data_IF_380945634436
#
_entry.id   IF_380945634436
#
_cell.length_a   1.000
_cell.length_b   1.000
_cell.length_c   1.000
_cell.angle_alpha   90.00
_cell.angle_beta   90.00
_cell.angle_gamma   90.00
#
_symmetry.space_group_name_H-M   'P 1'
#
loop_
_entity.id
_entity.type
_entity.pdbx_description
1 polymer ?
#
# COMPACT_ATOMS: atom_id res chain seq x y z
N UNK A 1 -1.46 -41.46 -60.39
CA UNK A 1 -2.19 -42.38 -59.25
C UNK A 1 -1.17 -41.58 -58.28
N UNK A 2 -2.01 -40.88 -57.92
CA UNK A 2 -1.61 -40.14 -56.52
C UNK A 2 -1.73 -41.56 -55.02
N UNK A 3 -0.70 -41.80 -54.73
CA UNK A 3 -0.66 -43.13 -53.43
C UNK A 3 -1.38 -43.00 -52.46
N UNK A 4 -2.83 -43.41 -52.23
CA UNK A 4 -3.46 -43.21 -51.50
C UNK A 4 -2.87 -42.72 -49.94
N UNK A 5 -1.51 -43.36 -49.46
CA UNK A 5 -1.14 -42.45 -48.01
C UNK A 5 -0.71 -40.77 -47.68
N UNK A 6 -0.73 -40.33 -49.24
CA UNK A 6 -0.57 -38.90 -49.58
C UNK A 6 -1.65 -38.28 -49.77
N UNK A 7 -2.79 -38.98 -49.72
CA UNK A 7 -4.11 -37.95 -49.60
C UNK A 7 -4.51 -37.98 -47.91
N UNK A 8 -3.95 -39.18 -47.68
CA UNK A 8 -4.31 -38.88 -45.91
C UNK A 8 -3.58 -38.21 -45.52
N UNK A 9 -2.05 -38.07 -45.57
CA UNK A 9 -1.55 -37.39 -44.80
C UNK A 9 -1.84 -35.91 -45.30
N UNK A 10 -2.02 -35.50 -46.25
CA UNK A 10 -2.62 -34.26 -46.59
C UNK A 10 -3.96 -33.54 -45.80
N UNK A 11 -4.93 -34.86 -45.60
CA UNK A 11 -6.27 -34.03 -44.91
C UNK A 11 -5.54 -33.75 -43.40
N UNK A 12 -4.61 -34.89 -42.56
CA UNK A 12 -4.37 -34.43 -41.74
C UNK A 12 -3.18 -33.45 -41.36
N UNK A 13 -2.52 -32.58 -42.22
CA UNK A 13 -2.09 -31.65 -42.43
C UNK A 13 -2.93 -30.21 -42.58
N UNK A 14 -3.96 -30.75 -43.09
CA UNK A 14 -5.00 -29.24 -42.74
C UNK A 14 -6.12 -29.26 -41.95
N UNK A 15 -6.04 -30.67 -41.40
CA UNK A 15 -6.28 -30.72 -40.39
C UNK A 15 -5.46 -30.17 -38.70
N UNK A 16 -4.62 -30.31 -38.91
CA UNK A 16 -3.72 -29.37 -37.91
C UNK A 16 -3.23 -28.10 -38.25
N UNK A 17 -3.26 -27.80 -39.18
CA UNK A 17 -3.08 -26.24 -39.99
C UNK A 17 -4.38 -25.54 -39.22
N UNK A 18 -5.30 -25.52 -39.72
CA UNK A 18 -6.81 -24.98 -38.90
C UNK A 18 -6.70 -25.63 -37.69
N UNK A 19 -6.12 -26.50 -36.74
CA UNK A 19 -5.85 -26.69 -35.00
C UNK A 19 -4.86 -25.71 -34.51
N UNK A 20 -3.76 -25.16 -35.46
CA UNK A 20 -2.77 -24.58 -35.20
C UNK A 20 -3.38 -22.99 -35.35
N UNK A 21 -4.01 -22.54 -36.13
CA UNK A 21 -4.58 -21.46 -36.71
C UNK A 21 -5.67 -21.18 -35.18
N UNK A 22 -6.79 -21.72 -35.02
CA UNK A 22 -7.84 -21.82 -34.13
C UNK A 22 -6.93 -21.92 -32.49
N UNK A 23 -5.64 -22.26 -32.29
CA UNK A 23 -5.29 -22.14 -30.79
C UNK A 23 -4.25 -20.71 -30.70
N UNK A 24 -3.58 -19.94 -32.35
CA UNK A 24 -3.08 -19.08 -32.10
C UNK A 24 -4.23 -17.93 -31.34
N UNK A 25 -5.32 -18.18 -32.41
CA UNK A 25 -5.85 -17.06 -32.26
C UNK A 25 -6.95 -16.92 -30.96
N UNK A 26 -6.81 -18.00 -30.34
CA UNK A 26 -7.06 -18.64 -28.89
C UNK A 26 -5.99 -17.60 -27.67
N UNK A 27 -4.80 -18.05 -27.91
CA UNK A 27 -3.25 -17.83 -27.39
C UNK A 27 -3.79 -15.72 -27.39
N UNK A 28 -3.92 -15.46 -28.50
CA UNK A 28 -4.18 -13.87 -28.67
C UNK A 28 -5.25 -13.49 -28.14
N UNK A 29 -6.11 -14.02 -28.15
CA UNK A 29 -7.71 -13.83 -27.72
C UNK A 29 -7.04 -13.78 -25.66
N UNK A 30 -6.38 -14.92 -24.89
CA UNK A 30 -6.34 -14.67 -23.71
C UNK A 30 -5.05 -13.52 -23.59
N UNK A 31 -3.74 -13.45 -23.99
CA UNK A 31 -2.76 -13.01 -23.44
C UNK A 31 -3.78 -10.92 -23.33
N UNK A 32 -5.03 -10.89 -24.75
CA UNK A 32 -5.62 -9.32 -24.41
C UNK A 32 -5.90 -9.74 -23.54
N UNK A 33 -6.86 -10.73 -23.20
CA UNK A 33 -7.93 -10.28 -21.71
C UNK A 33 -6.94 -10.44 -20.54
N UNK A 34 -5.65 -11.12 -20.37
CA UNK A 34 -4.56 -10.71 -19.46
C UNK A 34 -4.36 -9.69 -18.97
N UNK A 35 -3.88 -8.55 -20.30
CA UNK A 35 -3.83 -7.59 -20.15
C UNK A 35 -5.16 -6.18 -19.85
N UNK A 36 -5.60 -7.08 -20.58
CA UNK A 36 -7.29 -5.92 -20.07
C UNK A 36 -7.20 -6.29 -18.23
N UNK A 37 -6.98 -7.58 -17.88
CA UNK A 37 -7.56 -8.03 -16.47
C UNK A 37 -6.16 -7.21 -15.75
N UNK A 38 -4.89 -6.79 -16.01
CA UNK A 38 -4.15 -6.30 -14.96
C UNK A 38 -4.10 -4.62 -15.03
N UNK A 39 -4.53 -4.27 -16.62
CA UNK A 39 -5.23 -3.02 -16.22
C UNK A 39 -6.03 -2.59 -15.23
N UNK A 40 -6.96 -3.37 -15.35
CA UNK A 40 -8.47 -3.56 -14.48
C UNK A 40 -7.94 -3.18 -13.33
N UNK A 41 -7.51 -4.59 -12.47
CA UNK A 41 -6.56 -3.91 -11.33
C UNK A 41 -5.85 -3.40 -11.17
N UNK A 42 -5.07 -2.83 -11.65
CA UNK A 42 -4.18 -1.32 -11.20
C UNK A 42 -5.19 0.04 -11.38
N UNK A 43 -6.59 -0.25 -11.88
CA UNK A 43 -7.14 0.92 -12.16
C UNK A 43 -7.83 0.73 -9.93
N UNK A 44 -8.29 -0.42 -10.04
CA UNK A 44 -8.93 -0.96 -8.73
C UNK A 44 -8.21 -0.46 -7.55
N UNK A 45 -6.62 -0.86 -7.83
CA UNK A 45 -6.15 -0.67 -6.64
C UNK A 45 -5.66 1.12 -6.28
N UNK A 46 -5.60 1.51 -7.89
CA UNK A 46 -5.56 3.19 -7.45
C UNK A 46 -7.16 4.15 -7.09
N UNK A 47 -8.08 3.77 -7.42
CA UNK A 47 -9.30 4.02 -6.80
C UNK A 47 -9.57 3.54 -5.42
N UNK A 48 -9.03 2.83 -4.82
CA UNK A 48 -9.12 2.24 -3.76
C UNK A 48 -8.10 3.15 -3.00
N UNK A 49 -6.75 3.61 -3.54
CA UNK A 49 -6.24 3.86 -2.21
C UNK A 49 -6.44 5.83 -2.74
N UNK A 50 -7.04 6.00 -4.01
CA UNK A 50 -7.56 7.64 -3.49
C UNK A 50 -8.97 7.60 -2.85
N UNK A 51 -9.96 6.43 -2.72
CA UNK A 51 -10.44 6.74 -1.65
C UNK A 51 -10.09 6.80 0.30
N UNK A 52 -9.27 6.16 0.11
CA UNK A 52 -8.36 6.07 1.31
C UNK A 52 -7.29 7.30 1.65
N UNK A 53 -7.36 7.84 0.76
CA UNK A 53 -6.00 8.89 0.57
C UNK A 53 -5.90 10.18 1.96
N UNK A 54 -7.33 9.91 2.36
CA UNK A 54 -7.31 10.66 3.84
C UNK A 54 -7.69 10.25 5.07
N UNK A 55 -7.57 9.06 4.91
CA UNK A 55 -7.69 7.63 6.23
C UNK A 55 -6.42 7.44 6.70
N UNK A 56 -6.17 6.91 7.94
CA UNK A 56 -5.25 7.17 8.86
C UNK A 56 -5.46 5.30 9.54
N UNK A 57 -4.60 4.99 10.25
CA UNK A 57 -4.60 3.70 11.12
C UNK A 57 -4.12 4.42 12.14
N UNK A 58 -4.75 4.25 13.76
CA UNK A 58 -4.06 3.90 14.81
C UNK A 58 -3.62 2.24 15.48
N UNK A 59 -2.68 2.38 15.79
CA UNK A 59 -2.45 0.85 16.15
C UNK A 59 -1.90 1.12 17.85
N UNK A 60 -1.97 -0.21 18.66
CA UNK A 60 -1.77 -0.15 19.76
C UNK A 60 -2.74 0.22 20.84
N UNK A 61 -3.75 0.88 20.61
CA UNK A 61 -4.41 1.14 21.52
C UNK A 61 -5.23 0.11 22.09
N UNK A 62 -5.21 0.41 23.87
CA UNK A 62 -6.73 -1.02 24.50
C UNK A 62 -7.85 -0.97 24.09
N UNK A 63 -8.76 -2.18 23.76
CA UNK A 63 -9.66 -2.67 23.44
C UNK A 63 -10.78 -1.84 24.39
N UNK A 64 -11.57 -1.34 23.41
CA UNK A 64 -12.83 -0.90 24.08
C UNK A 64 -12.52 0.69 24.70
N UNK A 65 -11.62 1.23 24.66
CA UNK A 65 -11.39 2.25 25.24
C UNK A 65 -12.66 3.79 24.35
N UNK A 66 -12.85 3.85 23.12
CA UNK A 66 -13.50 4.31 22.59
C UNK A 66 -14.90 4.93 23.06
N UNK A 67 -15.46 3.59 23.73
CA UNK A 67 -16.68 3.71 24.29
C UNK A 67 -17.82 3.81 23.00
N UNK A 68 -19.36 4.13 23.09
CA UNK A 68 -19.62 4.71 21.86
C UNK A 68 -19.60 5.08 21.19
N UNK A 69 -19.12 6.35 20.78
CA UNK A 69 -18.68 7.08 19.95
C UNK A 69 -16.80 7.56 19.90
N UNK A 70 -16.60 6.51 18.73
CA UNK A 70 -14.80 6.18 18.35
C UNK A 70 -14.72 7.57 17.50
N UNK A 71 -15.80 8.70 16.87
CA UNK A 71 -15.07 9.40 16.17
C UNK A 71 -14.62 10.88 17.20
N UNK A 72 -15.70 11.32 17.97
CA UNK A 72 -15.22 11.96 19.03
C UNK A 72 -14.19 11.30 19.94
N UNK A 73 -13.90 10.14 20.29
CA UNK A 73 -12.95 9.79 20.98
C UNK A 73 -11.51 9.61 19.76
N UNK A 74 -11.30 9.55 18.66
CA UNK A 74 -9.95 9.88 18.16
C UNK A 74 -10.02 11.30 17.81
N UNK A 75 -10.83 12.20 17.94
CA UNK A 75 -11.14 13.64 17.98
C UNK A 75 -10.09 13.68 19.23
N UNK A 76 -10.47 13.88 20.30
CA UNK A 76 -9.62 13.91 21.90
C UNK A 76 -8.31 12.92 21.58
N UNK A 77 -8.46 11.73 21.21
CA UNK A 77 -7.09 11.14 21.32
C UNK A 77 -5.77 11.91 20.40
N UNK A 78 -6.07 12.67 19.47
CA UNK A 78 -4.84 13.00 18.52
C UNK A 78 -4.39 14.63 19.18
N UNK A 79 -5.33 14.93 19.96
CA UNK A 79 -5.42 16.54 20.40
C UNK A 79 -4.38 16.02 21.74
N UNK A 80 -4.45 15.17 23.08
CA UNK A 80 -4.36 14.82 24.04
C UNK A 80 -2.46 13.86 23.44
N UNK A 81 -2.43 13.14 22.34
CA UNK A 81 -1.18 12.69 21.93
C UNK A 81 -0.38 13.48 21.58
N UNK A 82 -0.91 14.66 20.67
CA UNK A 82 0.05 15.12 19.66
C UNK A 82 0.03 16.49 19.59
N UNK A 83 -0.69 17.06 20.88
CA UNK A 83 -1.22 18.68 21.42
C UNK A 83 -1.68 19.02 20.36
N UNK A 84 -2.53 20.73 21.06
CA UNK A 84 -3.46 21.10 20.85
C UNK A 84 -2.43 21.90 19.33
N UNK A 85 -1.19 22.32 19.84
CA UNK A 85 -0.62 22.89 18.73
C UNK A 85 -0.31 22.53 17.50
N UNK A 86 -0.20 21.37 17.37
CA UNK A 86 -0.24 20.41 15.79
C UNK A 86 -1.32 20.64 15.01
N UNK A 87 -2.25 21.35 15.63
CA UNK A 87 -3.95 21.83 14.62
C UNK A 87 -4.18 22.96 14.71
N UNK A 88 -4.19 23.94 13.68
CA UNK A 88 -4.46 25.13 13.85
C UNK A 88 -5.97 25.82 13.78
N UNK A 89 -6.88 25.00 14.26
CA UNK A 89 -8.13 24.70 14.82
C UNK A 89 -8.52 23.37 14.70
N UNK A 90 -9.74 23.04 15.17
CA UNK A 90 -10.35 21.64 15.86
C UNK A 90 -10.23 20.83 14.44
N UNK A 91 -9.70 19.77 15.25
CA UNK A 91 -8.86 18.23 14.51
C UNK A 91 -10.61 17.74 13.94
N UNK A 92 -10.88 17.77 12.73
CA UNK A 92 -12.55 16.93 12.33
C UNK A 92 -12.11 15.58 11.67
N UNK A 93 -12.86 14.72 12.28
CA UNK A 93 -13.08 13.14 11.84
C UNK A 93 -14.73 12.81 11.40
N UNK A 94 -14.19 12.26 10.25
CA UNK A 94 -15.42 12.25 9.37
C UNK A 94 -15.89 10.78 9.91
N UNK A 95 -15.05 9.99 9.84
CA UNK A 95 -15.23 8.48 10.35
C UNK A 95 -14.52 7.73 11.15
N UNK A 96 -14.84 7.13 11.98
CA UNK A 96 -13.59 5.85 12.60
C UNK A 96 -14.12 4.94 13.06
N UNK A 97 -13.67 3.83 12.95
CA UNK A 97 -14.36 2.64 13.53
C UNK A 97 -13.26 1.59 13.31
N UNK A 98 -13.26 0.18 14.18
CA UNK A 98 -12.27 -0.82 13.79
C UNK A 98 -12.04 -1.37 12.50
N UNK A 99 -10.80 -1.86 12.48
CA UNK A 99 -10.99 -2.97 11.30
C UNK A 99 -11.60 -4.29 11.04
N UNK A 100 -12.15 -4.54 10.15
CA UNK A 100 -13.22 -5.68 10.01
C UNK A 100 -12.19 -6.53 10.39
N UNK A 101 -11.81 -7.21 11.60
CA UNK A 101 -11.09 -8.63 11.89
C UNK A 101 -11.98 -9.09 13.18
N UNK A 102 -11.90 -10.24 13.18
CA UNK A 102 -12.12 -11.41 14.44
C UNK A 102 -11.65 -10.98 16.11
N UNK A 103 -12.18 -10.64 16.87
CA UNK A 103 -12.00 -9.81 17.97
C UNK A 103 -11.28 -10.83 18.48
N UNK A 104 -10.15 -10.05 18.87
CA UNK A 104 -8.91 -10.29 19.21
C UNK A 104 -8.84 -11.16 20.76
N UNK A 105 -8.37 -12.32 21.18
CA UNK A 105 -8.13 -12.84 22.45
C UNK A 105 -7.69 -12.12 23.18
N UNK A 106 -7.72 -12.57 24.47
CA UNK A 106 -6.80 -12.36 25.48
C UNK A 106 -5.55 -12.48 25.54
N UNK A 107 -4.39 -11.52 25.26
CA UNK A 107 -3.56 -11.60 24.98
C UNK A 107 -2.88 -11.14 23.31
N UNK A 108 -3.92 -11.33 22.54
CA UNK A 108 -3.53 -11.12 21.13
C UNK A 108 -3.57 -9.45 20.69
N UNK A 109 -3.12 -8.70 19.81
CA UNK A 109 -3.09 -7.02 19.73
C UNK A 109 -4.15 -6.52 18.95
N UNK A 110 -4.64 -5.55 20.31
CA UNK A 110 -5.64 -5.07 19.80
C UNK A 110 -5.82 -4.93 18.70
N UNK A 111 -7.37 -4.44 18.60
CA UNK A 111 -7.88 -4.51 16.73
C UNK A 111 -7.42 -2.53 16.24
N UNK A 112 -6.74 -2.18 15.15
CA UNK A 112 -6.56 -1.52 15.08
C UNK A 112 -8.07 -0.30 14.11
N UNK A 113 -7.89 1.06 14.87
CA UNK A 113 -8.75 1.69 14.55
C UNK A 113 -8.31 2.23 12.81
N UNK A 114 -9.44 2.11 11.99
CA UNK A 114 -9.28 3.23 10.79
C UNK A 114 -9.93 4.73 10.84
N UNK A 115 -9.74 5.67 10.86
CA UNK A 115 -10.32 6.70 10.78
C UNK A 115 -9.97 7.87 9.56
N UNK A 116 -11.09 8.64 8.89
CA UNK A 116 -11.04 9.60 7.86
C UNK A 116 -11.31 10.62 8.69
N UNK A 117 -9.73 11.85 7.84
CA UNK A 117 -10.00 12.63 8.42
C UNK A 117 -11.02 13.72 7.25
N UNK A 118 -11.42 14.99 7.76
CA UNK A 118 -12.53 15.66 7.05
C UNK A 118 -11.49 16.47 5.82
N UNK A 119 -10.58 16.62 6.90
CA UNK A 119 -9.15 17.69 5.60
C UNK A 119 -7.81 17.19 5.54
N UNK A 120 -8.09 16.92 4.48
CA UNK A 120 -6.66 16.16 4.25
C UNK A 120 -5.20 17.11 4.54
N UNK A 121 -4.84 18.15 4.99
CA UNK A 121 -3.93 18.94 5.39
C UNK A 121 -3.55 18.33 7.08
N UNK A 122 -4.40 17.87 7.70
CA UNK A 122 -4.19 17.30 9.29
C UNK A 122 -3.79 15.42 9.09
N UNK A 123 -4.11 14.90 8.10
CA UNK A 123 -4.00 13.70 7.71
C UNK A 123 -2.67 14.01 7.38
N UNK A 124 -1.66 14.84 6.87
CA UNK A 124 -0.44 15.11 6.66
C UNK A 124 0.11 15.28 7.90
N UNK A 125 -0.32 16.36 8.57
CA UNK A 125 0.17 16.42 9.65
C UNK A 125 0.88 15.58 11.21
N UNK A 126 -0.47 14.75 11.01
CA UNK A 126 -0.64 13.77 12.06
C UNK A 126 0.60 12.90 11.91
N UNK A 127 0.62 11.98 11.06
CA UNK A 127 1.96 11.19 10.76
C UNK A 127 3.31 11.75 11.06
N UNK A 128 3.53 13.19 10.19
CA UNK A 128 4.90 14.11 10.46
C UNK A 128 4.65 14.57 11.60
N UNK A 129 4.48 14.69 12.70
CA UNK A 129 4.25 14.95 14.12
C UNK A 129 4.43 13.83 14.87
N UNK A 130 3.75 12.65 14.52
CA UNK A 130 3.87 11.69 15.14
C UNK A 130 5.83 11.35 15.46
N UNK A 131 6.42 11.03 14.01
CA UNK A 131 7.47 10.97 13.80
C UNK A 131 8.37 11.82 14.68
N UNK A 132 8.24 13.13 14.49
CA UNK A 132 9.01 14.31 15.41
C UNK A 132 9.00 14.09 16.66
N UNK A 133 8.07 13.52 17.28
CA UNK A 133 7.70 12.97 18.76
C UNK A 133 8.28 11.81 19.11
N UNK A 134 8.32 10.86 18.48
CA UNK A 134 9.06 9.90 18.38
C UNK A 134 8.02 8.67 18.66
N UNK A 135 8.34 8.31 19.89
CA UNK A 135 7.44 7.10 20.82
C UNK A 135 6.16 8.03 21.69
N UNK A 136 5.15 7.56 21.23
CA UNK A 136 4.07 8.06 21.05
C UNK A 136 3.71 7.16 22.47
N UNK A 137 2.90 7.60 23.46
CA UNK A 137 1.96 6.71 24.27
C UNK A 137 0.67 7.28 24.77
N UNK A 138 -0.30 6.70 24.86
CA UNK A 138 -1.48 6.40 25.12
C UNK A 138 -1.54 5.49 26.58
N UNK A 139 -2.49 6.09 27.67
CA UNK A 139 -2.53 5.19 28.90
C UNK A 139 -1.59 4.49 29.00
N UNK A 140 0.23 4.55 29.26
CA UNK A 140 0.75 3.68 29.52
C UNK A 140 1.18 2.95 28.49
N UNK A 141 0.39 2.82 27.15
CA UNK A 141 0.39 2.05 25.92
C UNK A 141 1.33 2.60 25.05
N UNK A 142 2.22 1.88 23.99
CA UNK A 142 2.32 2.62 22.87
C UNK A 142 1.25 2.87 21.96
N UNK A 143 1.25 3.72 20.95
CA UNK A 143 0.59 3.89 20.04
C UNK A 143 1.66 4.55 18.53
N UNK A 144 0.61 4.26 17.42
CA UNK A 144 1.60 4.05 16.15
C UNK A 144 0.40 4.81 15.38
N UNK A 145 0.81 5.55 14.57
CA UNK A 145 -0.20 6.35 13.07
C UNK A 145 0.60 5.90 11.72
N UNK A 146 -0.39 4.95 11.12
CA UNK A 146 0.13 4.69 10.18
C UNK A 146 -1.15 5.07 8.50
N UNK A 147 -0.33 5.42 7.91
CA UNK A 147 -1.23 5.33 6.67
C UNK A 147 -2.31 4.36 6.59
N UNK A 148 -3.54 4.66 5.70
CA UNK A 148 -4.32 3.42 5.47
C UNK A 148 -4.21 3.59 3.49
N UNK A 149 -3.69 2.42 3.40
CA UNK A 149 -3.24 2.43 2.36
C UNK A 149 -3.79 0.57 1.43
N UNK A 150 -3.81 0.25 0.37
CA UNK A 150 -4.37 -1.10 -0.16
C UNK A 150 -3.25 -1.98 0.54
N UNK A 151 -3.61 -3.34 -0.06
CA UNK A 151 -2.78 -4.71 0.46
C UNK A 151 -1.79 -4.51 -0.85
N UNK A 152 -1.51 -4.38 -2.17
CA UNK A 152 -1.18 -3.98 -2.97
C UNK A 152 0.12 -3.40 -2.73
N UNK A 153 -0.42 -2.00 -2.29
CA UNK A 153 0.61 -0.54 -2.38
C UNK A 153 1.11 -0.79 -1.26
N UNK A 154 0.99 -1.70 -0.13
CA UNK A 154 1.60 -2.26 1.12
C UNK A 154 2.97 -3.44 0.76
N UNK A 155 2.51 -4.44 -0.15
CA UNK A 155 3.48 -4.95 -0.57
C UNK A 155 4.27 -4.01 -1.70
N UNK A 156 3.94 -3.52 -2.37
CA UNK A 156 5.29 -3.02 -3.54
C UNK A 156 5.97 -1.99 -2.33
N UNK A 157 5.37 -1.08 -1.10
CA UNK A 157 6.18 -0.73 -0.37
C UNK A 157 7.18 -1.54 0.22
N UNK A 158 6.71 -2.31 0.40
CA UNK A 158 7.58 -3.83 1.38
C UNK A 158 8.39 -4.28 0.87
N UNK A 159 8.85 -4.12 -0.52
CA UNK A 159 9.98 -4.55 -1.55
C UNK A 159 10.79 -3.50 -1.27
N UNK A 160 10.89 -2.59 -0.93
CA UNK A 160 11.61 -1.24 -0.78
C UNK A 160 12.48 -1.29 1.16
N UNK A 161 12.06 -2.03 2.02
CA UNK A 161 12.49 -2.38 2.98
C UNK A 161 14.07 -2.28 3.32
N UNK A 162 14.62 -3.16 2.63
CA UNK A 162 16.36 -3.14 2.63
C UNK A 162 16.49 -2.23 2.09
N UNK A 163 16.46 -1.43 1.04
CA UNK A 163 16.56 -0.11 0.77
C UNK A 163 16.69 1.02 1.90
N UNK A 164 15.58 0.90 2.98
CA UNK A 164 15.24 2.14 3.96
C UNK A 164 16.54 1.58 4.86
N UNK A 165 16.07 0.07 5.35
CA UNK A 165 17.11 0.04 6.58
C UNK A 165 19.12 0.47 5.84
N UNK A 166 19.06 0.29 4.70
CA UNK A 166 20.56 0.86 4.17
C UNK A 166 20.78 2.16 4.32
N UNK A 167 19.43 2.71 3.98
CA UNK A 167 19.34 4.37 4.37
C UNK A 167 19.58 4.91 5.57
N UNK A 168 19.26 4.01 6.59
CA UNK A 168 18.79 4.41 8.02
C UNK A 168 20.12 4.48 8.58
N UNK A 169 21.12 2.93 8.37
CA UNK A 169 22.70 2.56 8.62
C UNK A 169 23.36 3.68 7.81
N UNK A 170 22.99 4.30 7.07
CA UNK A 170 24.07 5.33 6.36
C UNK A 170 23.69 7.11 6.63
N UNK A 171 22.35 6.90 7.87
CA UNK A 171 22.01 7.79 8.25
C UNK A 171 21.74 9.33 6.94
N UNK A 172 20.95 8.62 6.00
CA UNK A 172 20.92 9.31 4.92
C UNK A 172 19.32 9.78 4.72
N UNK A 173 19.04 11.08 4.53
CA UNK A 173 17.17 11.05 4.63
C UNK A 173 16.82 10.83 3.24
N UNK A 174 15.50 10.02 3.86
CA UNK A 174 14.57 9.08 2.16
C UNK A 174 13.37 9.68 2.91
N UNK A 175 12.33 9.23 1.94
CA UNK A 175 10.66 9.62 1.83
C UNK A 175 10.12 8.37 0.71
N UNK A 176 9.54 7.52 1.13
CA UNK A 176 9.07 6.84 0.14
C UNK A 176 7.72 7.26 -0.24
N UNK A 177 7.45 7.87 -1.28
CA UNK A 177 6.36 8.68 -2.24
C UNK A 177 5.34 7.67 -2.74
N UNK A 178 4.23 8.28 -2.54
CA UNK A 178 2.71 7.76 -3.40
C UNK A 178 3.72 7.49 -4.82
N UNK A 179 3.14 6.13 -5.80
CA UNK A 179 2.97 4.80 -4.82
C UNK A 179 3.93 4.35 -3.86
N UNK A 180 4.55 3.67 -4.79
CA UNK A 180 6.13 3.53 -4.06
C UNK A 180 7.77 3.68 -5.13
N UNK A 181 7.70 5.37 -4.65
CA UNK A 181 8.89 5.50 -5.15
C UNK A 181 9.53 5.87 -3.78
N UNK A 182 10.78 5.41 -4.20
CA UNK A 182 11.59 6.00 -2.92
C UNK A 182 12.74 7.34 -3.36
N UNK A 183 12.70 8.22 -2.46
CA UNK A 183 13.59 9.44 -2.82
C UNK A 183 15.03 9.83 -1.45
N UNK A 184 16.10 9.42 -2.21
CA UNK A 184 17.30 9.51 -1.58
C UNK A 184 17.98 11.02 -1.62
N UNK A 185 17.85 11.70 -0.40
CA UNK A 185 18.10 12.79 -0.44
C UNK A 185 20.07 12.98 0.00
N UNK A 186 20.67 12.94 -1.24
CA UNK A 186 22.29 12.89 -1.60
C UNK A 186 22.46 14.62 -1.44
N UNK A 187 24.05 14.49 -1.16
CA UNK A 187 24.77 15.95 -1.36
C UNK A 187 24.86 16.58 -2.71
N UNK A 188 24.50 15.99 -3.76
CA UNK A 188 24.39 15.97 -4.93
C UNK A 188 22.59 16.56 -5.38
N UNK A 189 22.25 16.54 -4.73
CA UNK A 189 20.79 16.05 -5.03
C UNK A 189 19.58 15.06 -4.61
N UNK A 190 18.76 15.10 -4.86
CA UNK A 190 17.49 13.80 -4.42
C UNK A 190 17.51 12.68 -5.51
N UNK A 191 17.82 11.67 -5.21
CA UNK A 191 17.79 10.76 -6.59
C UNK A 191 16.30 9.76 -5.93
N UNK A 192 16.00 9.46 -7.02
CA UNK A 192 14.65 8.53 -6.89
C UNK A 192 14.35 7.21 -7.60
N UNK A 193 14.26 6.28 -7.23
CA UNK A 193 13.95 5.09 -7.55
C UNK A 193 12.48 4.28 -7.63
N UNK A 194 12.57 3.69 -8.80
CA UNK A 194 11.13 2.67 -8.92
C UNK A 194 11.16 1.70 -8.87
N UNK A 195 12.72 0.72 -8.91
CA UNK A 195 12.59 -0.41 -8.50
C UNK A 195 13.62 -0.93 -7.15
N UNK A 196 13.56 -1.44 -6.32
CA UNK A 196 14.13 -1.78 -4.86
C UNK A 196 15.53 -2.32 -5.29
N UNK A 197 15.40 -3.41 -6.37
CA UNK A 197 16.72 -4.01 -6.61
C UNK A 197 18.04 -2.80 -7.10
N UNK A 198 17.43 -1.58 -8.00
CA UNK A 198 18.51 -0.78 -8.60
C UNK A 198 18.76 0.18 -7.31
N UNK A 199 17.73 0.24 -5.94
CA UNK A 199 17.97 1.45 -5.30
C UNK A 199 19.04 0.51 -4.16
N UNK A 200 18.59 -0.49 -3.86
CA UNK A 200 19.43 -1.68 -2.85
C UNK A 200 21.20 -1.03 -3.50
N UNK A 201 21.41 -2.07 -4.80
CA UNK A 201 22.29 -1.85 -5.76
C UNK A 201 23.28 -0.46 -5.43
N UNK A 202 22.32 0.82 -5.92
CA UNK A 202 22.87 1.93 -5.61
C UNK A 202 22.86 2.00 -3.85
N UNK A 203 22.45 2.07 -3.42
CA UNK A 203 22.92 2.08 -2.21
C UNK A 203 23.67 1.42 -1.16
N UNK A 204 24.09 0.25 -1.69
CA UNK A 204 25.37 -0.30 -1.14
C UNK A 204 27.04 -0.34 -2.10
N UNK A 205 26.69 0.80 -3.09
CA UNK A 205 27.83 1.64 -3.45
C UNK A 205 28.46 2.66 -2.67
N UNK A 206 28.12 3.26 -1.72
CA UNK A 206 27.93 4.82 -1.20
C UNK A 206 28.86 4.36 -0.11
#
# INVERSE_FOLDING_TARGET
DVSPNNLIVSQHLDTSERQIGDLEDRVYHLEKTVAEVLRLQDKCDDLENRARRSNLRIVGLPKGIEGKDPVAFVERLLVEVLGEATFPGRVEVERAHHALRLQPREGEHPRIIIFKLLRFPDKVRIPRRAREMGQLTYQNQRIFFFPDVSTELQAKRREFTEARHICHSLQIPFSLLHPAKLRVSLKEGPKFFMDPVEAVSFLKQL
#
